data_IF_162130000177
#
_entry.id   IF_162130000177
#
_cell.length_a   1.000
_cell.length_b   1.000
_cell.length_c   1.000
_cell.angle_alpha   90.00
_cell.angle_beta   90.00
_cell.angle_gamma   90.00
#
_symmetry.space_group_name_H-M   'P 1'
#
loop_
_entity.id
_entity.type
_entity.pdbx_description
1 polymer ?
#
# COMPACT_ATOMS: atom_id res chain seq x y z
N UNK A 1 -23.90 -2.45 19.68
CA UNK A 1 -23.07 -2.88 18.30
C UNK A 1 -22.59 -1.76 17.61
N UNK A 2 -21.40 -1.25 18.06
CA UNK A 2 -20.63 -0.42 17.97
C UNK A 2 -19.60 -0.44 16.51
N UNK A 3 -20.31 0.27 15.09
CA UNK A 3 -19.42 0.69 14.33
C UNK A 3 -18.10 0.76 14.15
N UNK A 4 -17.06 0.10 14.66
CA UNK A 4 -15.92 0.46 14.53
C UNK A 4 -15.50 1.30 13.76
N UNK A 5 -14.89 2.70 13.54
CA UNK A 5 -15.02 3.52 12.26
C UNK A 5 -13.46 3.23 12.05
N UNK A 6 -13.15 3.03 10.68
CA UNK A 6 -12.54 2.57 9.87
C UNK A 6 -10.75 3.08 10.45
N UNK A 7 -10.85 4.73 11.21
CA UNK A 7 -9.55 4.98 11.39
C UNK A 7 -9.07 4.49 12.76
N UNK A 8 -10.09 3.61 13.59
CA UNK A 8 -9.17 3.10 14.87
C UNK A 8 -8.33 2.11 15.23
N UNK A 9 -8.29 1.21 13.98
CA UNK A 9 -6.93 0.23 13.23
C UNK A 9 -6.04 0.82 12.94
N UNK A 10 -5.85 1.88 12.25
CA UNK A 10 -4.90 2.72 11.67
C UNK A 10 -3.95 3.43 12.63
N UNK A 11 -2.68 3.08 13.06
CA UNK A 11 -1.89 3.72 13.57
C UNK A 11 -1.38 4.71 13.14
N UNK A 12 -0.11 5.26 13.37
CA UNK A 12 0.97 6.26 12.62
C UNK A 12 1.09 5.86 10.92
N UNK A 13 0.64 7.37 10.12
CA UNK A 13 0.87 7.04 9.00
C UNK A 13 2.54 7.41 8.86
N UNK A 14 2.86 6.18 7.82
CA UNK A 14 4.26 6.26 7.36
C UNK A 14 4.75 6.98 6.46
N UNK A 15 3.82 7.29 5.46
CA UNK A 15 4.39 7.66 4.41
C UNK A 15 2.52 8.20 3.28
N UNK A 16 3.04 9.29 2.58
CA UNK A 16 2.19 9.85 1.83
C UNK A 16 2.51 9.61 0.44
N UNK A 17 2.48 9.62 -1.13
CA UNK A 17 3.28 9.94 -2.00
C UNK A 17 2.07 11.38 -2.45
N UNK A 18 2.74 12.18 -3.16
CA UNK A 18 2.29 13.11 -3.99
C UNK A 18 1.41 12.51 -4.85
N UNK A 19 0.14 12.79 -5.17
CA UNK A 19 -0.82 12.45 -6.77
C UNK A 19 0.31 12.65 -8.03
N UNK A 20 -0.43 11.14 -8.03
CA UNK A 20 0.50 11.03 -9.81
C UNK A 20 -0.35 10.28 -10.40
N UNK A 21 -0.86 11.26 -11.77
CA UNK A 21 -1.36 10.56 -12.49
C UNK A 21 -3.15 10.00 -11.91
N UNK A 22 -3.42 10.90 -11.06
CA UNK A 22 -4.98 10.55 -10.15
C UNK A 22 -4.11 9.52 -8.88
N UNK A 23 -3.41 8.79 -8.72
CA UNK A 23 -2.94 7.69 -7.80
C UNK A 23 -2.64 8.36 -6.80
N UNK A 24 -2.91 8.10 -5.56
CA UNK A 24 -2.16 8.41 -4.23
C UNK A 24 -1.79 7.10 -3.21
N UNK A 25 -1.01 7.10 -2.66
CA UNK A 25 -0.19 5.79 -2.13
C UNK A 25 0.47 6.34 -0.76
N UNK A 26 -0.81 5.59 0.55
CA UNK A 26 -0.48 5.30 1.64
C UNK A 26 0.07 4.16 2.47
N UNK A 27 0.77 4.46 3.02
CA UNK A 27 0.84 3.18 4.30
C UNK A 27 1.15 3.74 5.76
N UNK A 28 0.01 3.09 6.89
CA UNK A 28 -0.33 2.78 7.71
C UNK A 28 0.33 2.14 8.83
N UNK A 29 1.23 2.01 9.86
CA UNK A 29 1.71 1.30 10.57
C UNK A 29 0.70 0.84 11.37
N UNK A 30 0.17 -0.67 11.50
CA UNK A 30 -0.47 -1.28 12.44
C UNK A 30 0.03 -1.49 14.05
N UNK A 31 -0.97 -1.08 14.58
CA UNK A 31 -0.81 -1.29 16.47
C UNK A 31 -0.99 -2.86 16.59
N UNK A 32 -1.26 -3.77 15.85
CA UNK A 32 -1.80 -4.74 16.68
C UNK A 32 -1.06 -6.12 15.80
N UNK A 33 -0.23 -5.20 14.58
CA UNK A 33 0.27 -7.15 13.74
C UNK A 33 1.44 -7.10 14.14
N UNK A 34 1.94 -8.40 14.16
CA UNK A 34 4.10 -8.18 14.27
C UNK A 34 4.63 -7.73 13.24
N UNK A 35 4.21 -6.68 12.74
CA UNK A 35 5.99 -5.94 11.75
C UNK A 35 4.78 -5.97 10.57
N UNK A 36 3.55 -5.76 10.26
CA UNK A 36 2.97 -5.37 8.99
C UNK A 36 2.85 -4.07 9.13
N UNK A 37 2.35 -3.54 7.59
CA UNK A 37 1.89 -1.86 7.27
C UNK A 37 0.73 -2.03 6.65
N UNK A 38 -0.51 -1.58 7.06
CA UNK A 38 -1.64 -1.22 5.59
C UNK A 38 -1.55 -0.44 5.28
N UNK A 39 -1.52 -0.71 3.56
CA UNK A 39 -0.72 -0.46 2.30
C UNK A 39 -2.78 0.12 1.50
N UNK A 40 -2.88 1.49 1.20
CA UNK A 40 -3.95 1.85 0.69
C UNK A 40 -3.47 2.37 -0.87
N UNK A 41 -4.02 2.20 -1.75
CA UNK A 41 -3.96 2.71 -3.07
C UNK A 41 -5.45 3.31 -3.57
N UNK A 42 -4.95 5.00 -3.56
CA UNK A 42 -6.26 5.66 -3.94
C UNK A 42 -6.14 5.97 -5.26
N UNK A 43 -7.15 6.22 -6.13
CA UNK A 43 -6.93 7.05 -7.42
C UNK A 43 -8.44 7.91 -7.59
N UNK A 44 -8.42 8.72 -7.66
CA UNK A 44 -9.07 9.78 -7.72
C UNK A 44 -10.18 9.82 -6.81
N UNK A 45 -9.54 10.07 -5.34
CA UNK A 45 -10.25 10.62 -4.37
C UNK A 45 -11.12 8.74 -3.58
N UNK A 46 -11.17 7.99 -4.63
CA UNK A 46 -11.46 6.67 -4.05
C UNK A 46 -10.73 5.39 -3.22
N UNK A 47 -10.79 4.71 -2.79
CA UNK A 47 -9.79 3.80 -2.27
C UNK A 47 -10.04 2.83 -3.42
N UNK A 48 -9.40 2.36 -3.95
CA UNK A 48 -9.40 0.86 -5.20
C UNK A 48 -8.59 0.13 -4.48
N UNK A 49 -7.97 0.17 -3.88
CA UNK A 49 -7.22 -1.05 -3.21
C UNK A 49 -6.74 -1.04 -1.81
N UNK A 50 -6.76 -1.63 -1.02
CA UNK A 50 -5.94 -2.12 0.62
C UNK A 50 -5.74 -3.63 0.77
N UNK A 51 -4.44 -3.48 1.19
CA UNK A 51 -3.73 -4.80 1.43
C UNK A 51 -2.58 -4.61 2.29
N UNK A 52 -2.56 -5.55 3.49
CA UNK A 52 -1.48 -5.28 4.28
C UNK A 52 -0.32 -6.03 3.38
N UNK A 53 0.95 -5.05 3.87
CA UNK A 53 2.43 -5.31 3.50
C UNK A 53 3.21 -5.17 4.56
N UNK A 54 4.82 -5.78 4.62
CA UNK A 54 6.13 -5.70 5.78
C UNK A 54 6.32 -4.53 5.62
N UNK A 55 5.82 -4.13 7.57
CA UNK A 55 6.04 -3.22 7.65
C UNK A 55 7.27 -2.27 6.88
N UNK A 56 8.21 -3.20 7.31
CA UNK A 56 10.08 -2.70 7.01
C UNK A 56 10.53 -2.59 5.40
N UNK A 57 9.20 -3.19 4.27
CA UNK A 57 9.79 -3.25 3.32
C UNK A 57 8.52 -1.95 2.64
N UNK A 58 7.90 -0.90 3.24
CA UNK A 58 6.61 -0.46 2.86
C UNK A 58 7.54 0.49 1.59
N UNK A 59 8.79 1.43 2.12
CA UNK A 59 9.29 2.25 1.19
C UNK A 59 9.57 1.92 -0.44
N UNK A 60 9.69 0.49 -0.33
CA UNK A 60 9.20 -0.36 -2.29
C UNK A 60 7.77 0.25 -3.09
N UNK A 61 7.45 0.21 -2.20
CA UNK A 61 6.09 0.19 -2.80
C UNK A 61 5.68 2.16 -3.12
N UNK A 62 6.35 3.19 -2.45
CA UNK A 62 7.11 4.12 -2.99
C UNK A 62 7.68 4.48 -4.13
N UNK A 63 8.98 3.60 -3.62
CA UNK A 63 9.93 3.20 -4.73
C UNK A 63 9.88 2.71 -5.88
N UNK A 64 8.65 1.93 -5.84
CA UNK A 64 7.79 1.43 -7.52
C UNK A 64 6.70 2.27 -7.75
N UNK A 65 6.43 3.43 -7.08
CA UNK A 65 4.97 3.62 -7.31
C UNK A 65 4.47 3.77 -9.27
N UNK A 66 5.53 4.04 -9.66
CA UNK A 66 5.29 4.59 -10.81
C UNK A 66 4.83 3.05 -11.98
N UNK A 67 5.59 1.95 -11.30
CA UNK A 67 5.17 0.59 -12.02
C UNK A 67 3.80 -0.10 -11.69
N UNK A 68 3.37 0.25 -10.23
CA UNK A 68 2.20 0.15 -9.97
C UNK A 68 1.56 0.70 -10.45
N UNK A 69 1.30 2.17 -10.62
CA UNK A 69 0.34 2.76 -11.05
C UNK A 69 0.45 2.21 -12.80
N UNK A 70 1.13 2.40 -13.47
CA UNK A 70 1.40 1.48 -14.95
C UNK A 70 0.81 0.45 -14.74
N UNK A 71 0.86 -0.64 -14.07
CA UNK A 71 0.47 -1.96 -13.99
C UNK A 71 -1.26 -1.78 -13.96
N UNK A 72 -1.98 -0.67 -12.39
CA UNK A 72 -3.14 -0.49 -12.20
C UNK A 72 -3.61 0.39 -14.16
N UNK A 73 -3.28 0.93 -14.85
CA UNK A 73 -4.07 1.11 -16.26
C UNK A 73 -3.60 0.17 -17.34
N UNK A 74 -2.81 -0.78 -16.91
CA UNK A 74 -3.04 -2.25 -17.44
C UNK A 74 -4.23 -3.21 -17.16
N UNK A 75 -4.18 -2.82 -16.14
CA UNK A 75 -5.68 -4.24 -15.71
C UNK A 75 -4.97 -5.21 -14.98
N UNK A 76 -2.95 -4.85 -14.43
CA UNK A 76 -2.30 -6.39 -14.44
C UNK A 76 -2.20 -6.10 -12.68
N UNK A 77 -0.77 -6.92 -12.52
CA UNK A 77 -0.67 -6.80 -11.07
C UNK A 77 1.09 -7.05 -11.35
N UNK A 78 1.62 -6.65 -11.92
CA UNK A 78 2.97 -6.88 -11.53
C UNK A 78 3.75 -5.85 -11.20
N UNK A 79 3.80 -4.43 -10.88
CA UNK A 79 4.01 -3.28 -10.36
C UNK A 79 4.17 -3.66 -8.58
N UNK A 80 3.04 -4.05 -8.33
CA UNK A 80 2.24 -5.51 -6.77
C UNK A 80 3.94 -6.14 -6.57
N UNK A 81 4.28 -6.88 -8.01
CA UNK A 81 4.75 -7.96 -7.49
C UNK A 81 6.06 -7.56 -7.31
N UNK A 82 6.59 -6.86 -8.65
CA UNK A 82 8.13 -5.56 -8.28
C UNK A 82 8.00 -5.19 -6.97
N UNK A 83 7.21 -4.44 -6.49
CA UNK A 83 7.61 -3.80 -5.28
C UNK A 83 7.32 -5.45 -4.10
N UNK A 84 6.52 -6.19 -4.31
CA UNK A 84 7.20 -7.12 -3.20
C UNK A 84 8.01 -8.11 -3.11
N UNK A 85 9.03 -8.18 -5.01
CA UNK A 85 10.40 -8.57 -5.20
C UNK A 85 11.26 -8.60 -4.72
N UNK A 86 11.77 -6.92 -5.00
CA UNK A 86 12.88 -6.31 -5.34
C UNK A 86 13.65 -6.14 -3.59
N UNK A 87 12.99 -6.86 -2.62
CA UNK A 87 13.65 -7.13 -1.33
C UNK A 87 14.08 -8.56 -0.68
N UNK A 88 14.89 -9.15 -1.55
CA UNK A 88 16.10 -10.10 -0.59
C UNK A 88 14.65 -11.68 -0.84
N UNK A 89 13.73 -11.91 -1.20
CA UNK A 89 12.77 -12.96 -1.28
C UNK A 89 11.93 -12.79 -0.26
N UNK A 90 10.86 -12.49 -0.74
CA UNK A 90 9.65 -12.49 -0.15
C UNK A 90 8.29 -12.86 -1.03
N UNK A 91 7.56 -14.26 -1.03
CA UNK A 91 6.12 -14.54 -1.77
C UNK A 91 5.16 -13.41 -1.31
N UNK A 92 4.82 -13.22 -2.63
CA UNK A 92 3.77 -12.50 -2.90
C UNK A 92 2.55 -13.58 -2.83
N UNK A 93 1.67 -13.60 -2.12
CA UNK A 93 0.54 -14.88 -2.43
C UNK A 93 -0.34 -14.07 -2.40
#
# INVERSE_FOLDING_TARGET
MGRMREGEMKGEMIFETKPNRGFIFRAWKLNETKGDALIEVERDGVVIRSFNFPAYKVWNIAAHSCDIIDSELRKDVDGYLMAGDTGLGGNIF
#
